data_IF_864923340958
#
_entry.id   IF_864923340958
#
_cell.length_a   1.000
_cell.length_b   1.000
_cell.length_c   1.000
_cell.angle_alpha   90.00
_cell.angle_beta   90.00
_cell.angle_gamma   90.00
#
_symmetry.space_group_name_H-M   'P 1'
#
loop_
_entity.id
_entity.type
_entity.pdbx_description
1 polymer ?
#
# COMPACT_ATOMS: atom_id res chain seq x y z
N UNK A 1 30.72 1.02 33.60
CA UNK A 1 30.22 2.53 32.89
C UNK A 1 28.69 2.18 33.73
N UNK A 2 28.35 3.92 34.09
CA UNK A 2 27.22 3.70 34.65
C UNK A 2 26.01 3.49 33.71
N UNK A 3 25.13 3.00 33.77
CA UNK A 3 23.83 2.56 32.71
C UNK A 3 23.47 3.72 32.02
N UNK A 4 23.31 4.87 32.41
CA UNK A 4 22.83 5.90 32.24
C UNK A 4 24.34 6.84 31.06
N UNK A 5 25.32 6.48 31.60
CA UNK A 5 26.23 7.14 30.22
C UNK A 5 26.27 6.05 29.05
N UNK A 6 25.84 4.43 28.85
CA UNK A 6 25.69 4.31 28.17
C UNK A 6 24.44 4.08 27.19
N UNK A 7 23.44 4.07 28.04
CA UNK A 7 22.36 4.97 26.62
C UNK A 7 22.79 6.01 25.59
N UNK A 8 23.49 7.40 25.74
CA UNK A 8 23.89 8.30 25.41
C UNK A 8 24.61 7.51 24.52
N UNK A 9 25.20 6.37 23.67
CA UNK A 9 25.77 5.84 22.66
C UNK A 9 24.83 5.37 21.94
N UNK A 10 25.30 5.19 20.28
CA UNK A 10 23.77 4.29 20.07
C UNK A 10 24.74 2.81 19.84
N UNK A 11 25.68 2.72 19.64
CA UNK A 11 26.43 1.53 19.61
C UNK A 11 25.89 0.61 20.85
N UNK A 12 25.78 1.87 22.33
CA UNK A 12 26.15 1.10 23.58
C UNK A 12 24.54 0.68 24.03
N UNK A 13 23.63 1.58 23.50
CA UNK A 13 22.19 1.63 24.38
C UNK A 13 21.72 0.74 24.15
N UNK A 14 21.15 0.16 25.14
CA UNK A 14 20.46 -1.40 25.61
C UNK A 14 18.73 -0.89 25.32
N UNK A 15 18.31 0.06 25.44
CA UNK A 15 16.93 0.61 25.49
C UNK A 15 16.61 0.62 23.64
N UNK A 16 15.65 0.64 23.45
CA UNK A 16 15.20 0.60 21.88
C UNK A 16 14.14 2.18 22.12
N UNK A 17 14.12 2.63 23.52
CA UNK A 17 13.89 4.43 23.08
C UNK A 17 14.90 5.28 23.14
N UNK A 18 16.19 4.95 23.94
CA UNK A 18 17.20 5.10 23.65
C UNK A 18 17.90 5.36 22.51
N UNK A 19 17.95 3.93 21.99
CA UNK A 19 18.34 3.68 20.10
C UNK A 19 17.83 4.77 19.32
N UNK A 20 16.30 4.55 18.98
CA UNK A 20 15.34 5.54 18.14
C UNK A 20 15.39 6.51 18.53
N UNK A 21 15.83 7.50 19.77
CA UNK A 21 16.17 8.46 19.68
C UNK A 21 17.42 9.45 19.17
N UNK A 22 18.65 8.11 19.30
CA UNK A 22 19.67 8.39 18.58
C UNK A 22 19.88 8.50 17.26
N UNK A 23 19.42 7.38 16.90
CA UNK A 23 19.05 7.43 15.29
C UNK A 23 18.40 8.51 15.05
N UNK A 24 17.69 8.96 15.57
CA UNK A 24 17.02 10.46 14.76
C UNK A 24 17.28 11.78 15.08
N UNK A 25 18.61 11.55 15.92
CA UNK A 25 19.78 12.66 15.79
C UNK A 25 20.56 12.63 14.56
N UNK A 26 20.66 11.42 13.76
CA UNK A 26 21.37 11.21 12.78
C UNK A 26 20.61 10.90 11.51
N UNK A 27 18.99 11.75 12.00
CA UNK A 27 18.31 11.88 10.81
C UNK A 27 17.43 10.42 10.35
N UNK A 28 18.00 9.13 10.99
CA UNK A 28 17.00 7.76 10.65
C UNK A 28 16.02 8.05 11.20
N UNK A 29 14.67 7.51 10.38
CA UNK A 29 13.69 7.22 11.29
C UNK A 29 13.60 6.00 11.26
N UNK A 30 13.73 4.75 12.18
CA UNK A 30 13.55 3.48 12.08
C UNK A 30 12.07 2.91 11.70
N UNK A 31 12.43 2.13 10.69
CA UNK A 31 10.94 1.53 9.84
C UNK A 31 9.89 0.64 11.01
N UNK A 32 8.80 0.95 10.83
CA UNK A 32 8.05 0.30 11.85
C UNK A 32 7.48 -1.33 11.10
N UNK A 33 6.52 -1.85 11.36
CA UNK A 33 5.79 -2.86 11.34
C UNK A 33 5.20 -3.00 9.52
N UNK A 34 5.79 -3.18 8.92
CA UNK A 34 4.29 -3.88 7.52
C UNK A 34 3.80 -5.17 7.47
N UNK A 35 2.48 -4.53 6.95
CA UNK A 35 1.51 -6.22 7.08
C UNK A 35 1.59 -5.90 5.65
N UNK A 36 1.04 -7.85 5.61
CA UNK A 36 0.93 -8.35 4.14
C UNK A 36 0.03 -7.86 3.86
N UNK A 37 0.00 -7.71 2.43
CA UNK A 37 -0.96 -6.90 1.45
C UNK A 37 -0.50 -7.58 -0.28
N UNK A 38 -1.80 -7.73 -0.58
CA UNK A 38 -1.75 -8.22 -1.86
C UNK A 38 -3.13 -8.25 -2.44
N UNK A 39 -3.39 -9.30 -3.68
CA UNK A 39 -4.86 -9.28 -4.38
C UNK A 39 -5.15 -10.20 -4.49
N UNK A 40 -6.84 -10.50 -4.13
CA UNK A 40 -7.50 -11.57 -4.20
C UNK A 40 -8.17 -11.38 -5.30
N UNK A 41 -8.12 -12.35 -6.41
CA UNK A 41 -8.73 -12.69 -7.72
C UNK A 41 -10.35 -13.17 -7.13
N UNK A 42 -11.16 -12.46 -7.53
CA UNK A 42 -12.77 -12.82 -7.45
C UNK A 42 -13.15 -14.18 -7.78
N UNK A 43 -13.28 -14.84 -7.65
CA UNK A 43 -13.77 -16.60 -7.55
C UNK A 43 -15.37 -16.79 -8.72
N UNK A 44 -16.01 -16.03 -7.76
CA UNK A 44 -17.41 -16.26 -7.48
C UNK A 44 -18.15 -14.41 -7.30
N UNK A 45 -19.38 -14.60 -7.61
CA UNK A 45 -20.38 -13.13 -7.31
C UNK A 45 -21.47 -13.70 -7.65
N UNK A 46 -22.45 -13.34 -6.08
CA UNK A 46 -23.65 -13.67 -6.07
C UNK A 46 -24.32 -12.56 -5.67
N UNK A 47 -25.37 -12.09 -5.65
CA UNK A 47 -26.76 -11.38 -5.34
C UNK A 47 -28.11 -11.58 -4.33
N UNK A 48 -28.49 -11.46 -3.72
CA UNK A 48 -29.51 -11.51 -3.12
C UNK A 48 -30.64 -10.95 -4.03
N UNK A 49 -30.64 -10.15 -4.78
CA UNK A 49 -31.53 -9.63 -5.72
C UNK A 49 -32.33 -10.36 -6.62
N UNK A 50 -33.71 -10.18 -6.53
CA UNK A 50 -33.86 -11.08 -7.77
C UNK A 50 -34.12 -10.36 -8.95
N UNK A 51 -33.13 -10.14 -9.86
CA UNK A 51 -33.45 -9.79 -11.01
C UNK A 51 -33.60 -10.70 -11.96
N UNK A 52 -34.49 -9.97 -12.94
CA UNK A 52 -34.78 -10.64 -14.13
C UNK A 52 -33.99 -9.50 -15.37
N UNK A 53 -32.86 -10.53 -16.05
CA UNK A 53 -32.04 -9.67 -17.09
C UNK A 53 -33.28 -9.42 -18.40
N UNK A 54 -32.57 -8.86 -19.30
CA UNK A 54 -33.66 -8.77 -20.53
C UNK A 54 -34.00 -9.96 -21.54
N UNK A 55 -33.10 -10.54 -20.99
CA UNK A 55 -33.01 -12.16 -21.38
C UNK A 55 -34.08 -13.11 -20.88
N UNK A 56 -34.87 -12.79 -19.73
CA UNK A 56 -35.04 -13.76 -18.60
C UNK A 56 -34.65 -14.22 -18.17
N UNK A 57 -33.29 -14.45 -18.28
CA UNK A 57 -32.45 -14.56 -17.02
C UNK A 57 -32.44 -14.44 -15.55
N UNK A 58 -33.20 -15.18 -14.70
CA UNK A 58 -33.40 -15.24 -13.22
C UNK A 58 -31.70 -14.88 -13.05
N UNK A 59 -31.18 -14.01 -12.35
CA UNK A 59 -29.94 -13.52 -11.76
C UNK A 59 -30.04 -13.24 -10.08
N UNK A 60 -31.04 -13.83 -9.26
CA UNK A 60 -31.36 -14.32 -8.45
C UNK A 60 -30.80 -15.24 -7.79
N UNK A 61 -29.92 -15.34 -6.73
CA UNK A 61 -29.04 -16.23 -5.92
C UNK A 61 -27.71 -16.77 -7.64
N UNK A 62 -27.58 -16.12 -8.25
CA UNK A 62 -26.65 -16.81 -9.69
C UNK A 62 -25.01 -16.43 -9.12
N UNK A 63 -25.00 -17.63 -9.11
CA UNK A 63 -23.38 -17.61 -8.76
C UNK A 63 -22.59 -17.81 -9.99
N UNK A 64 -21.45 -16.79 -10.16
CA UNK A 64 -20.99 -16.83 -11.48
C UNK A 64 -19.31 -17.04 -11.10
N UNK A 65 -19.54 -18.39 -11.02
CA UNK A 65 -18.13 -18.98 -11.16
C UNK A 65 -17.15 -18.73 -12.55
N UNK A 66 -15.58 -18.07 -12.19
CA UNK A 66 -14.72 -18.17 -12.94
C UNK A 66 -14.07 -19.35 -13.47
N UNK A 67 -14.42 -20.25 -12.66
CA UNK A 67 -13.49 -21.42 -13.37
C UNK A 67 -13.81 -22.32 -14.03
N UNK A 68 -14.71 -21.91 -15.16
CA UNK A 68 -15.32 -22.31 -16.20
C UNK A 68 -14.47 -21.69 -17.51
N UNK A 69 -13.31 -21.59 -17.89
CA UNK A 69 -12.43 -21.63 -18.78
C UNK A 69 -12.46 -21.55 -19.92
N UNK A 70 -14.26 -21.74 -20.36
CA UNK A 70 -15.02 -21.93 -21.78
C UNK A 70 -15.69 -20.93 -21.66
N UNK A 71 -16.01 -19.79 -20.90
CA UNK A 71 -16.79 -18.79 -21.16
C UNK A 71 -16.10 -17.51 -21.27
N UNK A 72 -15.96 -16.70 -22.44
CA UNK A 72 -15.28 -15.83 -22.98
C UNK A 72 -16.20 -14.44 -22.58
N UNK A 73 -17.37 -15.12 -22.40
CA UNK A 73 -18.41 -14.08 -21.64
C UNK A 73 -18.66 -13.32 -19.94
N UNK A 74 -17.60 -14.10 -19.35
CA UNK A 74 -17.88 -14.07 -17.96
C UNK A 74 -17.91 -12.63 -17.68
N UNK A 75 -16.82 -11.22 -18.25
CA UNK A 75 -16.81 -10.28 -18.07
C UNK A 75 -18.31 -9.34 -18.62
N UNK A 76 -19.06 -10.06 -19.48
CA UNK A 76 -20.21 -9.03 -19.17
C UNK A 76 -21.35 -9.86 -18.41
N UNK A 77 -21.40 -11.00 -18.02
CA UNK A 77 -22.17 -11.91 -17.06
C UNK A 77 -21.97 -11.56 -15.95
N UNK A 78 -20.84 -10.96 -15.62
CA UNK A 78 -20.15 -10.10 -14.02
C UNK A 78 -20.88 -8.89 -14.22
N UNK A 79 -20.51 -7.91 -15.04
CA UNK A 79 -20.88 -6.51 -15.34
C UNK A 79 -22.74 -6.52 -15.37
N UNK A 80 -23.26 -7.99 -15.88
CA UNK A 80 -24.94 -7.50 -15.82
C UNK A 80 -25.31 -7.58 -15.07
N UNK A 81 -24.67 -8.70 -13.75
CA UNK A 81 -25.28 -9.01 -12.33
C UNK A 81 -24.89 -7.48 -11.62
N UNK A 82 -23.24 -6.54 -11.80
CA UNK A 82 -23.84 -5.69 -10.90
C UNK A 82 -24.66 -4.36 -11.14
N UNK A 83 -24.23 -4.55 -12.46
CA UNK A 83 -25.80 -3.46 -13.11
C UNK A 83 -27.15 -3.43 -12.56
N UNK A 84 -26.82 -5.06 -12.77
CA UNK A 84 -28.84 -5.63 -11.73
C UNK A 84 -28.54 -4.90 -10.67
N UNK A 85 -27.59 -5.27 -9.74
CA UNK A 85 -27.77 -5.17 -8.44
C UNK A 85 -27.65 -3.81 -8.26
N UNK A 86 -27.11 -2.78 -8.87
CA UNK A 86 -26.80 -1.44 -8.70
C UNK A 86 -27.46 -0.12 -9.69
N UNK A 87 -28.46 -0.88 -10.41
CA UNK A 87 -29.41 -0.39 -11.62
C UNK A 87 -28.75 0.29 -12.92
N UNK A 88 -29.59 0.73 -13.41
CA UNK A 88 -29.06 1.48 -14.99
C UNK A 88 -28.20 2.59 -14.79
N UNK A 89 -28.82 3.61 -13.68
CA UNK A 89 -28.56 4.47 -13.67
C UNK A 89 -26.75 5.01 -12.86
N UNK A 90 -26.34 3.72 -12.44
CA UNK A 90 -25.20 3.56 -11.59
C UNK A 90 -23.76 3.75 -12.71
N UNK A 91 -22.78 3.99 -12.70
CA UNK A 91 -21.68 4.69 -13.69
C UNK A 91 -20.87 2.78 -13.68
N UNK A 92 -21.37 1.76 -13.49
CA UNK A 92 -21.37 0.65 -13.23
C UNK A 92 -21.25 -0.16 -14.49
N UNK A 93 -19.83 -0.64 -14.61
CA UNK A 93 -19.44 -1.00 -16.17
C UNK A 93 -18.96 0.06 -16.92
N UNK A 94 -17.95 1.57 -16.43
CA UNK A 94 -17.00 1.84 -16.81
C UNK A 94 -16.40 2.10 -15.89
N UNK A 95 -15.43 1.75 -16.05
CA UNK A 95 -13.39 2.11 -15.70
C UNK A 95 -13.98 3.56 -15.16
N UNK A 96 -13.33 3.55 -13.67
CA UNK A 96 -13.28 5.05 -13.17
C UNK A 96 -11.84 5.56 -13.75
N UNK A 97 -10.77 4.20 -13.63
CA UNK A 97 -9.21 4.83 -13.80
C UNK A 97 -8.94 3.61 -14.75
N UNK A 98 -8.29 3.79 -15.81
CA UNK A 98 -7.54 2.40 -16.44
C UNK A 98 -6.06 2.96 -16.83
N UNK A 99 -5.20 1.92 -16.46
CA UNK A 99 -3.78 2.11 -16.73
C UNK A 99 -3.11 0.88 -17.42
N UNK A 100 -2.17 0.86 -18.62
CA UNK A 100 -1.50 -0.25 -19.30
C UNK A 100 -0.32 -0.09 -18.95
N UNK A 101 0.45 -0.84 -18.02
CA UNK A 101 2.08 -0.96 -17.72
C UNK A 101 2.43 -2.45 -17.81
N UNK A 102 3.69 -2.51 -19.09
CA UNK A 102 4.53 -3.90 -19.28
C UNK A 102 3.35 -5.20 -19.99
N UNK A 103 2.22 -4.53 -20.50
CA UNK A 103 1.11 -5.30 -21.22
C UNK A 103 0.06 -5.54 -20.68
N UNK A 104 0.05 -5.15 -19.21
CA UNK A 104 -0.87 -5.51 -17.94
C UNK A 104 -2.03 -4.11 -18.52
N UNK A 105 -3.19 -4.65 -18.68
CA UNK A 105 -4.27 -3.24 -18.42
C UNK A 105 -4.86 -3.62 -17.33
N UNK A 106 -5.08 -2.58 -16.40
CA UNK A 106 -5.76 -2.45 -15.00
C UNK A 106 -6.97 -1.40 -14.91
N UNK A 107 -7.23 -1.64 -14.83
CA UNK A 107 -9.35 -1.17 -15.13
C UNK A 107 -9.72 -1.18 -13.62
N UNK A 108 -9.89 0.42 -12.60
CA UNK A 108 -10.93 0.27 -11.59
C UNK A 108 -12.11 0.36 -11.77
N UNK A 109 -12.73 0.03 -11.13
CA UNK A 109 -14.34 0.02 -10.48
C UNK A 109 -14.45 0.37 -9.44
N UNK A 110 -15.78 0.57 -9.18
CA UNK A 110 -16.37 1.00 -7.90
C UNK A 110 -17.85 0.85 -7.92
N UNK A 111 -18.24 0.26 -6.59
CA UNK A 111 -19.59 -0.39 -6.03
C UNK A 111 -19.83 0.90 -5.26
N UNK A 112 -21.03 1.26 -5.10
CA UNK A 112 -21.47 1.95 -4.20
C UNK A 112 -22.66 1.34 -3.06
N UNK A 113 -21.39 1.05 -1.81
CA UNK A 113 -22.21 0.24 -0.76
C UNK A 113 -23.58 1.54 0.17
N UNK A 114 -24.31 1.05 0.95
CA UNK A 114 -25.61 1.37 0.97
C UNK A 114 -24.88 2.15 2.92
N UNK A 115 -23.94 1.74 3.19
CA UNK A 115 -23.21 2.12 4.25
C UNK A 115 -22.55 3.61 4.16
N UNK A 116 -22.62 4.19 5.02
CA UNK A 116 -21.97 5.45 5.37
C UNK A 116 -20.70 5.19 5.91
N UNK A 117 -20.20 4.32 6.33
CA UNK A 117 -18.86 3.90 7.16
C UNK A 117 -17.70 3.88 5.92
N UNK A 118 -16.24 3.81 6.33
CA UNK A 118 -15.50 3.38 5.49
C UNK A 118 -15.89 1.70 4.93
N UNK A 119 -15.86 1.74 3.68
CA UNK A 119 -15.50 0.60 2.56
C UNK A 119 -14.85 -0.57 3.38
N UNK A 120 -14.84 -0.93 4.10
CA UNK A 120 -13.52 -1.97 4.38
C UNK A 120 -14.32 -3.10 5.13
N UNK A 121 -13.85 -4.36 4.47
CA UNK A 121 -14.64 -6.17 4.91
C UNK A 121 -13.58 -6.70 5.78
N UNK A 122 -13.87 -6.99 6.84
CA UNK A 122 -12.49 -7.61 7.83
C UNK A 122 -13.17 -9.07 7.61
N UNK A 123 -12.42 -10.22 7.40
CA UNK A 123 -12.05 -11.28 7.45
C UNK A 123 -11.19 -12.38 8.69
N UNK A 124 -11.69 -13.24 8.65
CA UNK A 124 -10.32 -14.11 9.58
C UNK A 124 -10.10 -15.16 8.87
N UNK A 125 -8.69 -15.47 9.18
CA UNK A 125 -8.04 -16.75 8.48
C UNK A 125 -6.81 -17.25 9.49
N UNK A 126 -6.80 -18.61 9.52
CA UNK A 126 -5.12 -19.28 9.59
C UNK A 126 -4.20 -18.99 8.71
N UNK A 127 -3.13 -18.38 9.33
CA UNK A 127 -2.20 -19.16 8.56
C UNK A 127 -0.78 -19.37 9.05
N UNK A 128 -0.32 -20.09 8.75
CA UNK A 128 0.41 -20.95 9.10
C UNK A 128 0.05 -21.87 11.21
N UNK A 129 -1.09 -22.13 11.13
CA UNK A 129 -1.67 -22.58 12.60
C UNK A 129 -1.99 -20.97 13.12
N UNK A 130 -1.82 -19.85 12.71
CA UNK A 130 -2.02 -18.88 13.69
C UNK A 130 -3.24 -18.27 13.05
N UNK A 131 -4.16 -17.84 14.22
CA UNK A 131 -5.38 -16.84 13.12
C UNK A 131 -4.92 -15.42 13.36
N UNK A 132 -5.08 -14.76 11.91
CA UNK A 132 -4.78 -13.37 11.80
C UNK A 132 -6.21 -12.79 10.90
N UNK A 133 -6.30 -11.22 11.32
CA UNK A 133 -7.25 -10.59 10.85
C UNK A 133 -7.15 -10.16 9.67
N UNK A 134 -7.75 -9.52 8.89
CA UNK A 134 -7.29 -9.61 7.69
C UNK A 134 -8.62 -8.25 7.26
N UNK A 135 -8.29 -7.30 6.52
CA UNK A 135 -9.34 -6.20 6.04
C UNK A 135 -9.31 -6.90 4.33
N UNK A 136 -10.58 -6.68 3.63
CA UNK A 136 -10.64 -6.14 2.17
C UNK A 136 -10.50 -5.10 1.82
N UNK A 137 -9.92 -3.91 1.06
CA UNK A 137 -9.77 -2.38 1.44
C UNK A 137 -10.07 -2.29 -0.43
N UNK A 138 -10.28 -0.49 -0.17
CA UNK A 138 -10.59 0.07 -1.31
C UNK A 138 -9.44 0.08 -2.30
N UNK A 139 -9.11 -0.55 -3.62
CA UNK A 139 -8.32 -0.06 -4.42
C UNK A 139 -8.43 0.96 -5.52
N UNK A 140 -6.85 1.65 -5.68
CA UNK A 140 -6.66 2.80 -6.65
C UNK A 140 -5.66 2.79 -7.45
N UNK A 141 -6.07 2.64 -8.80
CA UNK A 141 -5.17 2.42 -9.71
C UNK A 141 -4.25 4.18 -10.15
N UNK A 142 -3.00 4.09 -9.82
CA UNK A 142 -2.04 5.11 -10.23
C UNK A 142 -0.59 4.50 -10.55
N UNK A 143 0.12 4.94 -12.03
CA UNK A 143 1.06 4.98 -12.73
C UNK A 143 1.63 3.22 -12.87
N UNK A 144 0.16 2.14 -13.44
CA UNK A 144 0.70 1.76 -13.39
C UNK A 144 0.58 0.36 -11.49
N UNK A 145 0.46 1.12 -10.48
CA UNK A 145 0.60 0.41 -9.33
C UNK A 145 -1.14 0.49 -8.71
N UNK A 146 -1.25 -0.64 -7.96
CA UNK A 146 -2.68 -0.91 -6.95
C UNK A 146 -1.83 -0.73 -6.09
N UNK A 147 -2.67 0.34 -5.36
CA UNK A 147 -2.91 0.96 -3.73
C UNK A 147 -3.66 0.43 -3.01
N UNK A 148 -4.04 0.40 -2.04
CA UNK A 148 -5.54 1.14 -0.90
C UNK A 148 -5.23 2.63 -1.07
N UNK A 149 -6.81 2.83 -1.38
CA UNK A 149 -7.50 4.01 -1.19
C UNK A 149 -7.10 4.71 -0.51
N UNK A 150 -7.08 6.02 -0.19
CA UNK A 150 -7.24 6.32 1.58
C UNK A 150 -8.18 6.49 2.10
N UNK A 151 -8.45 5.74 3.47
CA UNK A 151 -10.07 5.79 4.65
C UNK A 151 -10.64 7.01 4.25
N UNK A 152 -11.89 6.88 4.15
CA UNK A 152 -13.12 8.37 4.00
C UNK A 152 -14.45 7.54 4.03
N UNK A 153 -15.07 8.02 5.07
CA UNK A 153 -16.62 7.65 5.32
C UNK A 153 -17.04 7.76 4.04
N UNK A 154 -18.58 7.18 4.03
CA UNK A 154 -19.27 6.67 2.62
C UNK A 154 -18.57 6.89 1.33
N UNK A 155 -17.34 6.91 1.07
CA UNK A 155 -17.04 6.55 0.03
C UNK A 155 -16.71 5.44 -0.62
N UNK A 156 -17.22 4.94 -2.30
CA UNK A 156 -17.45 3.50 -2.83
C UNK A 156 -16.35 2.32 -2.54
N UNK A 157 -17.01 1.76 -2.31
CA UNK A 157 -15.83 0.44 -2.65
C UNK A 157 -15.26 0.01 -4.16
N UNK A 158 -13.80 0.46 -3.97
CA UNK A 158 -13.42 0.51 -5.37
C UNK A 158 -12.84 -1.10 -5.42
N UNK A 159 -12.78 -1.72 -6.61
CA UNK A 159 -11.77 -2.90 -7.08
C UNK A 159 -11.54 -2.88 -8.22
N UNK A 160 -10.39 -3.79 -9.35
CA UNK A 160 -9.57 -3.63 -9.89
C UNK A 160 -10.42 -4.69 -10.79
N UNK A 161 -9.98 -4.86 -12.36
CA UNK A 161 -9.81 -5.94 -13.19
C UNK A 161 -8.66 -5.70 -13.90
N UNK A 162 -7.78 -6.86 -14.18
CA UNK A 162 -6.28 -6.91 -15.01
C UNK A 162 -6.43 -8.00 -15.63
N UNK A 163 -6.06 -7.31 -17.11
CA UNK A 163 -5.85 -8.52 -18.09
C UNK A 163 -4.66 -8.51 -19.02
N UNK A 164 -3.77 -9.21 -18.98
CA UNK A 164 -2.69 -9.98 -19.57
C UNK A 164 -2.72 -10.39 -20.88
N UNK A 165 -3.76 -10.40 -21.53
CA UNK A 165 -3.66 -10.62 -23.00
C UNK A 165 -3.22 -12.57 -22.52
N UNK A 166 -3.58 -12.95 -21.38
CA UNK A 166 -3.43 -14.55 -21.74
C UNK A 166 -4.90 -15.19 -21.73
N UNK A 167 -5.62 -14.75 -21.20
CA UNK A 167 -7.45 -14.94 -20.69
C UNK A 167 -7.37 -15.25 -20.02
N UNK A 168 -9.31 -15.62 -19.81
CA UNK A 168 -9.57 -15.50 -18.30
C UNK A 168 -9.18 -16.76 -17.44
N UNK A 169 -8.40 -17.98 -17.83
CA UNK A 169 -7.65 -18.85 -17.55
C UNK A 169 -6.52 -18.22 -16.55
N UNK A 170 -5.82 -16.99 -17.22
CA UNK A 170 -4.53 -16.79 -16.51
C UNK A 170 -4.95 -16.49 -15.18
N UNK A 171 -3.75 -16.71 -13.84
CA UNK A 171 -4.09 -16.05 -12.67
C UNK A 171 -4.00 -14.55 -12.11
N UNK A 172 -3.10 -13.90 -13.43
CA UNK A 172 -2.91 -12.51 -13.36
C UNK A 172 -4.34 -11.65 -14.25
N UNK A 173 -5.27 -12.93 -14.63
CA UNK A 173 -6.20 -12.08 -15.72
C UNK A 173 -7.71 -12.02 -14.60
N UNK A 174 -8.45 -11.22 -14.66
CA UNK A 174 -10.09 -11.06 -13.88
C UNK A 174 -10.01 -9.92 -13.11
N UNK A 175 -10.98 -9.91 -12.16
CA UNK A 175 -11.35 -8.85 -10.89
C UNK A 175 -10.56 -9.45 -9.76
N UNK A 176 -10.00 -8.78 -9.11
CA UNK A 176 -9.21 -8.72 -8.04
C UNK A 176 -9.68 -7.54 -6.95
N UNK A 177 -9.52 -7.92 -5.92
CA UNK A 177 -9.89 -6.92 -4.60
C UNK A 177 -8.31 -7.14 -3.88
N UNK A 178 -8.13 -5.65 -3.33
CA UNK A 178 -7.00 -5.50 -2.44
C UNK A 178 -7.65 -6.00 -0.96
N UNK A 179 -6.33 -6.76 -0.42
CA UNK A 179 -6.42 -6.52 0.66
C UNK A 179 -5.01 -6.43 1.59
N UNK A 180 -5.64 -6.33 2.88
CA UNK A 180 -4.04 -5.96 3.81
C UNK A 180 -4.40 -7.32 4.93
N UNK A 181 -3.52 -7.08 5.73
CA UNK A 181 -3.10 -7.95 7.50
C UNK A 181 -3.50 -6.96 8.36
N UNK A 182 -4.37 -6.78 9.37
CA UNK A 182 -4.48 -6.23 10.66
C UNK A 182 -5.74 -5.24 10.07
N UNK A 183 -5.76 -4.40 11.24
CA UNK A 183 -7.36 -3.53 11.46
C UNK A 183 -7.26 -1.87 11.80
N UNK A 184 -7.79 -1.25 10.48
CA UNK A 184 -7.99 -0.13 10.26
C UNK A 184 -8.54 0.47 11.55
N UNK A 185 -8.14 1.46 12.08
CA UNK A 185 -8.21 2.53 13.37
C UNK A 185 -8.47 3.69 13.25
N UNK A 186 -8.89 4.55 14.32
CA UNK A 186 -8.92 6.25 14.42
C UNK A 186 -8.66 6.36 15.29
N UNK A 187 -7.57 8.13 15.21
CA UNK A 187 -7.92 8.85 16.23
C UNK A 187 -8.24 10.21 15.76
N UNK A 188 -8.13 10.41 17.23
CA UNK A 188 -8.49 12.71 16.96
C UNK A 188 -7.63 13.19 17.71
N UNK A 189 -7.80 14.46 17.18
CA UNK A 189 -7.00 15.34 18.03
C UNK A 189 -7.16 16.97 17.61
N UNK A 190 -7.38 18.09 18.75
CA UNK A 190 -7.80 18.92 18.14
C UNK A 190 -5.98 19.89 18.16
N UNK A 191 -5.93 20.82 17.51
CA UNK A 191 -4.83 21.70 17.85
C UNK A 191 -5.17 23.29 17.72
N UNK A 192 -5.33 23.86 18.73
CA UNK A 192 -6.18 25.29 19.11
C UNK A 192 -5.19 26.38 19.41
N UNK A 193 -4.07 25.80 19.00
CA UNK A 193 -2.47 26.76 19.30
C UNK A 193 -1.45 26.21 18.30
N UNK A 194 -1.44 26.56 17.01
CA UNK A 194 -0.47 25.91 15.71
C UNK A 194 0.92 26.62 16.26
N UNK A 195 1.49 25.83 16.36
CA UNK A 195 3.04 26.22 16.42
C UNK A 195 3.98 25.55 15.26
N UNK A 196 4.87 26.00 15.37
CA UNK A 196 6.25 25.42 14.18
C UNK A 196 6.69 24.52 14.84
N UNK A 197 6.84 23.39 13.57
CA UNK A 197 7.63 22.15 13.46
C UNK A 197 6.71 21.20 15.23
N UNK A 198 5.15 20.91 15.37
CA UNK A 198 4.49 20.88 16.13
C UNK A 198 4.59 19.33 15.89
N UNK A 199 4.44 18.67 17.36
CA UNK A 199 4.56 17.29 17.49
C UNK A 199 3.57 16.50 18.22
N UNK A 200 2.82 15.49 17.01
CA UNK A 200 1.20 14.94 18.26
C UNK A 200 1.27 13.52 17.96
N UNK A 201 1.75 13.23 19.70
CA UNK A 201 1.81 11.85 19.60
C UNK A 201 0.45 10.77 19.16
N UNK A 202 0.38 9.59 18.55
CA UNK A 202 -0.58 8.73 18.65
C UNK A 202 0.18 7.57 19.28
N UNK A 203 -0.82 7.34 20.53
CA UNK A 203 -0.18 5.76 20.85
C UNK A 203 -0.60 4.59 20.92
N UNK A 204 -1.30 4.38 19.67
CA UNK A 204 -1.77 3.14 19.08
C UNK A 204 -0.36 2.51 19.30
N UNK A 205 -0.50 1.10 19.15
CA UNK A 205 1.02 0.28 19.17
C UNK A 205 0.78 -0.78 18.04
N UNK A 206 1.84 -1.10 17.43
CA UNK A 206 1.92 -1.81 15.93
C UNK A 206 1.44 -1.03 14.71
N UNK A 207 1.19 0.38 14.91
CA UNK A 207 1.47 1.10 13.73
C UNK A 207 2.18 0.85 12.56
N UNK A 208 1.40 0.48 11.41
CA UNK A 208 2.26 0.32 9.93
C UNK A 208 3.12 1.20 9.53
N UNK A 209 3.75 0.99 9.03
CA UNK A 209 5.09 1.86 8.58
C UNK A 209 4.41 2.88 7.39
N UNK A 210 3.43 2.58 6.36
CA UNK A 210 2.73 3.45 5.11
C UNK A 210 1.31 3.82 5.56
N UNK A 211 0.84 3.02 6.53
CA UNK A 211 -0.51 2.89 6.37
C UNK A 211 -1.44 3.76 7.47
N UNK A 212 -1.53 5.01 7.39
CA UNK A 212 -1.56 6.47 8.08
C UNK A 212 -1.85 7.12 7.04
N UNK A 213 -2.89 7.69 7.33
CA UNK A 213 -3.71 8.87 6.42
C UNK A 213 -4.12 10.13 7.34
N UNK A 214 -3.99 11.23 7.50
CA UNK A 214 -4.59 12.26 8.09
C UNK A 214 -5.14 13.65 7.51
N UNK A 215 -6.71 13.31 8.15
CA UNK A 215 -7.70 14.09 7.26
C UNK A 215 -7.69 15.98 8.15
N UNK A 216 -7.71 16.92 8.00
CA UNK A 216 -8.41 17.58 8.75
C UNK A 216 -10.18 17.68 8.54
N UNK A 217 -10.20 18.09 9.87
CA UNK A 217 -11.97 17.81 9.72
C UNK A 217 -12.10 19.27 9.56
N UNK A 218 -13.46 19.63 9.04
CA UNK A 218 -14.23 20.79 8.99
C UNK A 218 -15.09 21.24 10.41
N UNK A 219 -15.96 22.41 10.03
CA UNK A 219 -16.95 22.86 11.51
C UNK A 219 -17.88 21.57 11.85
N UNK A 220 -18.14 20.69 11.11
CA UNK A 220 -19.30 19.73 11.34
C UNK A 220 -18.33 18.60 11.83
N UNK A 221 -17.08 18.59 11.91
CA UNK A 221 -16.44 17.02 12.44
C UNK A 221 -16.20 15.78 11.06
N UNK A 222 -16.18 16.40 9.97
CA UNK A 222 -16.53 15.74 8.55
C UNK A 222 -14.99 15.68 8.08
N UNK A 223 -14.42 14.56 7.30
CA UNK A 223 -13.18 14.67 6.67
C UNK A 223 -13.07 15.67 5.22
N UNK A 224 -12.67 16.97 5.28
CA UNK A 224 -12.56 18.03 4.44
C UNK A 224 -11.05 17.89 3.67
N UNK A 225 -10.01 17.92 4.09
CA UNK A 225 -8.74 17.62 3.04
C UNK A 225 -7.48 16.71 3.68
N UNK A 226 -7.14 15.86 2.75
CA UNK A 226 -6.29 14.97 2.80
C UNK A 226 -4.82 15.61 3.04
N UNK A 227 -3.71 15.54 4.39
CA UNK A 227 -3.05 15.82 4.16
C UNK A 227 -1.85 15.15 3.86
N UNK A 228 -0.94 15.38 3.22
CA UNK A 228 0.25 14.60 2.28
C UNK A 228 1.07 14.16 3.41
N UNK A 229 1.45 13.02 3.40
CA UNK A 229 2.48 11.91 4.07
C UNK A 229 3.97 12.69 3.30
N UNK A 230 5.39 12.61 3.95
CA UNK A 230 6.55 12.96 3.69
C UNK A 230 7.17 12.31 4.36
N UNK A 231 8.45 11.67 3.80
CA UNK A 231 9.55 11.38 4.66
C UNK A 231 10.30 11.98 6.20
N UNK A 232 9.90 13.51 5.66
CA UNK A 232 10.32 14.34 6.55
C UNK A 232 10.03 15.78 6.21
N UNK A 233 9.20 16.47 6.91
CA UNK A 233 9.13 17.75 7.00
C UNK A 233 9.84 18.97 7.72
N UNK A 234 10.99 18.39 7.96
CA UNK A 234 11.97 19.39 8.67
C UNK A 234 13.43 19.30 7.91
N UNK A 235 13.80 20.35 7.84
CA UNK A 235 15.72 20.83 7.03
C UNK A 235 14.90 21.39 5.60
N UNK A 236 15.95 21.33 4.78
CA UNK A 236 16.29 21.56 3.21
C UNK A 236 15.75 20.91 2.10
N UNK A 237 15.82 19.08 2.85
CA UNK A 237 15.20 18.40 1.87
C UNK A 237 13.52 18.65 1.14
N UNK A 238 12.50 19.58 1.86
CA UNK A 238 11.29 19.82 1.85
C UNK A 238 11.19 20.72 0.11
N UNK A 239 12.19 21.65 0.13
CA UNK A 239 12.49 22.24 -0.64
C UNK A 239 12.54 21.51 -2.28
N UNK A 240 13.38 20.74 -2.00
CA UNK A 240 14.13 20.00 -3.63
C UNK A 240 13.25 18.66 -3.98
N UNK A 241 12.55 18.18 -3.09
CA UNK A 241 11.85 17.00 -2.83
C UNK A 241 10.17 17.45 -3.27
N UNK A 242 9.34 18.49 -3.02
CA UNK A 242 8.59 18.51 -3.43
C UNK A 242 8.25 18.82 -5.24
N UNK A 243 7.84 17.79 -5.68
CA UNK A 243 7.67 17.56 -7.34
C UNK A 243 6.65 18.88 -7.14
N UNK A 244 5.69 18.91 -6.23
CA UNK A 244 4.17 19.37 -6.24
C UNK A 244 4.06 20.82 -5.21
N UNK A 245 4.96 22.47 -5.42
CA UNK A 245 5.13 23.26 -4.76
C UNK A 245 4.00 23.82 -4.55
N UNK A 246 2.64 23.25 -4.73
CA UNK A 246 1.50 23.46 -4.70
C UNK A 246 0.53 23.18 -3.48
N UNK A 247 1.33 22.10 -2.68
CA UNK A 247 0.65 20.95 -1.83
C UNK A 247 1.61 21.36 -0.35
N UNK A 248 0.74 22.32 0.32
CA UNK A 248 1.63 22.56 1.24
C UNK A 248 1.23 22.35 2.76
N UNK A 249 -0.08 21.47 2.81
CA UNK A 249 -0.24 20.08 3.51
C UNK A 249 -0.17 19.08 3.81
N UNK A 250 1.28 19.14 4.59
CA UNK A 250 2.27 18.05 4.47
C UNK A 250 2.35 17.47 5.95
N UNK A 251 2.98 16.25 6.16
CA UNK A 251 3.31 15.99 7.81
C UNK A 251 4.54 14.45 7.23
N UNK A 252 5.03 14.35 8.90
CA UNK A 252 5.90 13.17 8.54
C UNK A 252 5.61 12.39 9.83
N UNK A 253 5.86 11.33 10.05
CA UNK A 253 5.94 10.15 11.04
C UNK A 253 6.77 9.79 11.51
N UNK A 254 7.11 9.83 12.97
CA UNK A 254 8.44 9.43 13.89
C UNK A 254 8.16 8.07 14.21
N UNK A 255 8.73 7.25 14.43
CA UNK A 255 8.67 5.94 15.08
C UNK A 255 9.21 5.79 16.21
N UNK A 256 8.26 5.65 17.23
CA UNK A 256 8.60 5.65 19.02
C UNK A 256 8.57 4.27 19.14
N UNK A 257 8.30 3.91 20.89
CA UNK A 257 8.49 2.51 20.96
C UNK A 257 7.43 1.64 21.12
N UNK A 258 7.42 0.49 20.27
CA UNK A 258 6.47 -0.10 20.41
C UNK A 258 5.33 -0.05 18.75
N UNK A 259 6.07 0.45 18.06
CA UNK A 259 5.91 0.84 16.92
C UNK A 259 4.75 1.80 17.02
N UNK A 260 4.60 2.84 17.95
CA UNK A 260 3.89 4.15 18.09
C UNK A 260 4.25 5.25 17.64
N UNK A 261 3.77 6.11 17.11
CA UNK A 261 3.89 7.34 16.26
C UNK A 261 3.70 8.54 16.81
N UNK A 262 4.83 9.18 16.11
CA UNK A 262 4.49 11.34 16.76
C UNK A 262 4.31 11.55 14.99
N UNK A 263 3.25 12.06 14.51
CA UNK A 263 2.81 13.01 13.80
C UNK A 263 3.26 14.13 13.86
N UNK A 264 4.95 14.94 12.76
CA UNK A 264 5.06 15.87 12.83
C UNK A 264 4.76 16.90 11.84
N UNK A 265 4.56 18.27 11.99
CA UNK A 265 4.08 19.28 11.27
C UNK A 265 5.26 20.00 10.91
N UNK A 266 5.16 20.77 9.64
CA UNK A 266 6.00 21.59 9.38
C UNK A 266 6.18 23.09 9.71
N UNK A 267 7.27 23.94 9.44
CA UNK A 267 7.37 25.13 9.96
C UNK A 267 6.89 26.36 9.92
N UNK A 268 5.86 26.10 9.38
CA UNK A 268 4.72 27.34 8.61
C UNK A 268 5.40 28.38 7.34
N UNK A 269 6.55 27.73 7.12
CA UNK A 269 7.17 28.50 6.12
C UNK A 269 7.02 27.57 4.60
N UNK A 270 7.92 26.67 4.57
CA UNK A 270 7.17 25.56 3.81
C UNK A 270 6.29 24.67 3.43
N UNK A 271 5.52 24.89 4.73
CA UNK A 271 4.18 23.86 4.71
C UNK A 271 3.08 24.24 5.68
N UNK A 272 1.81 24.28 5.64
CA UNK A 272 1.28 25.07 6.94
C UNK A 272 0.92 24.27 8.34
N UNK A 273 0.90 25.26 9.10
CA UNK A 273 0.54 25.01 10.45
C UNK A 273 -0.62 24.09 10.83
N UNK A 274 -0.51 22.87 11.18
CA UNK A 274 -1.83 22.85 11.59
C UNK A 274 -2.80 23.21 12.90
N UNK A 275 -3.84 23.33 12.04
CA UNK A 275 -4.82 24.06 12.62
C UNK A 275 -6.53 23.55 12.45
N UNK A 276 -6.65 23.60 14.14
CA UNK A 276 -8.51 22.95 14.10
C UNK A 276 -8.23 21.82 14.65
N UNK A 277 -8.97 20.60 13.85
CA UNK A 277 -9.65 19.57 13.96
C UNK A 277 -8.78 18.34 13.30
N UNK A 278 -8.45 17.28 13.73
CA UNK A 278 -7.93 16.36 12.92
C UNK A 278 -8.46 14.87 13.00
N UNK A 279 -8.55 14.00 12.00
CA UNK A 279 -8.74 12.64 12.48
C UNK A 279 -7.93 11.82 11.66
N UNK A 280 -6.75 10.98 12.38
CA UNK A 280 -5.99 10.49 11.81
C UNK A 280 -6.28 8.24 11.44
N UNK A 281 -6.20 8.33 10.39
CA UNK A 281 -6.46 6.63 10.10
C UNK A 281 -5.44 6.09 10.36
N UNK A 282 -5.13 4.68 11.01
CA UNK A 282 -4.24 4.13 10.93
C UNK A 282 -3.93 2.59 10.76
N UNK A 283 -3.57 1.54 10.17
CA UNK A 283 -3.51 0.52 10.66
C UNK A 283 -2.57 -0.24 11.46
N UNK A 284 -3.07 -0.93 12.03
CA UNK A 284 -2.08 -2.06 13.10
C UNK A 284 -2.25 -3.38 12.65
N UNK A 285 -0.91 -4.35 13.14
CA UNK A 285 -0.93 -5.73 13.01
C UNK A 285 -0.40 -6.15 13.59
N UNK A 286 0.05 -7.50 13.30
CA UNK A 286 0.86 -8.40 14.90
C UNK A 286 2.84 -8.05 14.55
N UNK A 287 3.05 -7.13 14.08
CA UNK A 287 4.46 -7.21 13.99
C UNK A 287 4.97 -8.60 13.83
N UNK A 288 4.75 -9.36 12.97
CA UNK A 288 5.34 -10.53 12.92
C UNK A 288 5.99 -10.48 11.28
N UNK A 289 6.77 -11.82 10.78
CA UNK A 289 7.37 -11.57 9.72
C UNK A 289 6.71 -12.88 9.34
N UNK A 290 6.01 -13.54 8.18
CA UNK A 290 5.29 -14.51 7.57
C UNK A 290 5.36 -14.23 6.13
N UNK A 291 5.02 -15.87 5.47
CA UNK A 291 4.24 -15.95 4.54
C UNK A 291 3.21 -16.61 4.19
N UNK A 292 2.54 -15.82 3.36
CA UNK A 292 0.69 -16.19 3.28
C UNK A 292 0.74 -17.10 1.56
N UNK A 293 0.80 -18.95 1.78
CA UNK A 293 0.37 -19.64 0.35
C UNK A 293 -1.38 -19.43 -0.20
N UNK A 294 -1.01 -19.55 -1.08
CA UNK A 294 -2.49 -19.26 -2.02
C UNK A 294 -3.57 -20.30 -0.99
N UNK A 295 -2.88 -21.96 -0.63
CA UNK A 295 -3.69 -22.62 0.10
C UNK A 295 -4.38 -21.64 1.16
N UNK A 296 -4.11 -21.14 2.20
CA UNK A 296 -4.79 -20.10 3.20
C UNK A 296 -5.73 -19.40 3.23
N UNK A 297 -5.13 -18.42 2.02
CA UNK A 297 -6.35 -17.60 1.53
C UNK A 297 -7.11 -18.36 0.53
N UNK A 298 -8.16 -19.22 0.32
CA UNK A 298 -8.93 -19.45 -0.35
C UNK A 298 -10.56 -19.53 0.38
N UNK A 299 -11.53 -19.19 -0.74
CA UNK A 299 -13.19 -18.98 -0.44
C UNK A 299 -13.37 -17.93 0.50
N UNK A 300 -12.53 -16.73 0.70
CA UNK A 300 -12.72 -15.44 1.61
C UNK A 300 -13.84 -14.99 0.99
N UNK A 301 -15.12 -15.07 1.67
CA UNK A 301 -16.41 -14.12 1.19
C UNK A 301 -16.08 -12.78 1.95
N UNK A 302 -16.90 -12.04 1.03
CA UNK A 302 -17.11 -10.64 1.46
C UNK A 302 -18.60 -10.14 0.79
N UNK A 303 -19.61 -9.17 2.25
CA UNK A 303 -20.72 -9.13 1.89
C UNK A 303 -20.77 -7.69 1.46
N UNK A 304 -21.31 -7.03 0.70
CA UNK A 304 -21.26 -5.77 0.20
C UNK A 304 -23.00 -5.03 0.39
N UNK A 305 -23.55 -5.06 1.67
CA UNK A 305 -24.88 -3.97 1.40
C UNK A 305 -25.28 -3.23 0.73
N UNK A 306 -26.16 -3.43 -0.13
CA UNK A 306 -26.69 -1.89 -1.17
C UNK A 306 -27.84 -1.67 -1.07
N UNK A 307 -28.41 -0.86 -1.57
CA UNK A 307 -30.11 -0.29 -1.80
C UNK A 307 -30.41 -0.78 -3.39
N UNK A 308 -31.25 -1.81 -3.18
CA UNK A 308 -31.55 -2.39 -4.69
C UNK A 308 -32.65 -0.88 -5.82
N UNK A 309 -32.96 -1.45 -6.74
CA UNK A 309 -33.67 -0.44 -7.53
C UNK A 309 -35.44 -0.29 -6.70
N UNK A 310 -35.98 -1.55 -6.16
CA UNK A 310 -36.97 -1.53 -5.14
C UNK A 310 -37.02 -0.71 -4.24
N UNK A 311 -35.37 -0.35 -3.66
CA UNK A 311 -35.61 0.02 -2.37
C UNK A 311 -35.63 -0.55 -1.33
N UNK A 312 -34.91 -1.66 -1.72
CA UNK A 312 -34.44 -3.23 -0.57
C UNK A 312 -33.08 -3.07 -0.33
N UNK A 313 -32.79 -3.11 1.29
CA UNK A 313 -31.15 -3.87 1.21
C UNK A 313 -30.99 -4.78 0.72
N UNK A 314 -29.99 -5.14 -0.41
CA UNK A 314 -29.88 -6.22 -0.39
C UNK A 314 -28.15 -6.74 -0.68
N UNK A 315 -27.90 -7.74 -0.43
CA UNK A 315 -26.14 -8.10 -0.21
C UNK A 315 -25.61 -8.51 -1.66
N UNK A 316 -24.86 -7.70 -2.11
CA UNK A 316 -23.60 -8.66 -3.29
C UNK A 316 -22.63 -9.28 -2.30
N UNK A 317 -22.17 -10.53 -3.13
CA UNK A 317 -21.28 -11.30 -2.13
C UNK A 317 -20.24 -11.71 -3.12
N UNK A 318 -19.25 -10.98 -2.89
CA UNK A 318 -18.05 -11.83 -3.38
C UNK A 318 -17.09 -12.84 -3.05
N UNK A 319 -16.70 -13.79 -3.78
CA UNK A 319 -16.29 -15.17 -3.42
C UNK A 319 -14.69 -14.98 -3.73
N UNK A 320 -13.73 -14.75 -2.80
CA UNK A 320 -12.15 -14.28 -3.39
C UNK A 320 -11.01 -15.72 -3.15
N UNK A 321 -10.31 -15.75 -4.02
CA UNK A 321 -9.08 -16.69 -3.29
C UNK A 321 -7.48 -15.87 -4.14
N UNK A 322 -6.84 -16.38 -3.11
CA UNK A 322 -5.22 -15.80 -3.45
C UNK A 322 -4.55 -17.04 -4.73
N UNK A 323 -3.86 -16.39 -5.47
CA UNK A 323 -2.94 -16.64 -6.71
C UNK A 323 -1.62 -17.07 -6.49
N UNK A 324 -0.98 -16.47 -5.20
CA UNK A 324 0.10 -16.34 -5.49
C UNK A 324 0.83 -15.86 -3.67
N UNK A 325 1.68 -16.38 -3.47
CA UNK A 325 2.06 -16.28 -2.21
C UNK A 325 2.49 -14.58 -1.91
N UNK A 326 2.21 -14.63 -0.79
CA UNK A 326 2.52 -12.98 -0.67
C UNK A 326 3.76 -13.05 0.90
N UNK A 327 4.69 -12.90 0.77
CA UNK A 327 5.68 -12.61 1.70
C UNK A 327 5.98 -10.90 2.13
N UNK A 328 5.61 -9.83 1.70
CA UNK A 328 5.85 -8.90 1.87
C UNK A 328 5.58 -7.92 3.71
N UNK A 329 4.72 -9.04 4.43
CA UNK A 329 4.91 -8.83 5.60
C UNK A 329 5.80 -8.86 6.46
N UNK A 330 6.37 -8.19 7.05
CA UNK A 330 7.80 -7.07 7.65
C UNK A 330 7.10 -7.01 9.83
N UNK A 331 8.28 -7.61 10.50
CA UNK A 331 8.20 -7.32 12.03
C UNK A 331 8.85 -5.46 11.67
N UNK A 332 8.72 -4.72 12.54
CA UNK A 332 9.62 -3.52 13.06
C UNK A 332 10.91 -4.15 13.20
N UNK A 333 12.03 -2.79 12.35
CA UNK A 333 13.29 -2.98 12.63
C UNK A 333 13.67 -3.06 13.77
N UNK A 334 14.81 -4.29 14.10
CA UNK A 334 15.45 -4.56 15.30
C UNK A 334 16.29 -3.34 16.08
N UNK A 335 16.29 -2.91 17.21
CA UNK A 335 17.40 -2.65 17.73
C UNK A 335 19.09 -2.34 17.18
N UNK A 336 19.21 -3.63 16.57
CA UNK A 336 20.27 -4.10 16.21
C UNK A 336 20.47 -3.31 14.65
N UNK A 337 19.79 -3.84 13.83
CA UNK A 337 19.58 -3.29 12.43
C UNK A 337 19.98 -2.01 12.39
N UNK A 338 18.46 -0.96 13.15
CA UNK A 338 19.13 0.22 13.81
C UNK A 338 20.48 0.78 13.93
N UNK A 339 20.99 0.42 14.81
CA UNK A 339 22.22 0.34 15.05
C UNK A 339 23.73 0.51 13.45
N UNK A 340 23.15 -0.17 13.00
CA UNK A 340 24.40 -0.38 11.86
C UNK A 340 23.22 0.46 10.59
N UNK A 341 21.99 0.71 10.33
CA UNK A 341 21.44 1.42 9.27
C UNK A 341 21.38 2.63 9.90
N UNK A 342 21.76 3.30 10.97
CA UNK A 342 21.52 4.62 11.05
C UNK A 342 22.83 5.78 10.96
N UNK A 343 24.07 5.29 11.41
CA UNK A 343 25.20 5.46 10.59
C UNK A 343 25.18 5.54 9.63
N UNK A 344 25.22 4.42 8.54
CA UNK A 344 25.03 4.16 7.33
C UNK A 344 24.27 4.76 6.44
N UNK A 345 23.18 5.36 6.96
CA UNK A 345 22.37 6.29 5.93
C UNK A 345 22.39 7.77 6.49
N UNK A 346 23.25 7.80 7.69
CA UNK A 346 23.68 9.39 8.00
C UNK A 346 24.67 9.41 6.86
N UNK A 347 25.91 8.71 6.66
CA UNK A 347 27.22 8.89 5.90
C UNK A 347 26.71 8.71 4.56
N UNK A 348 25.47 8.54 4.19
CA UNK A 348 24.70 9.02 2.36
C UNK A 348 24.35 9.69 2.08
N UNK A 349 24.04 11.14 3.41
CA UNK A 349 22.92 12.02 3.76
C UNK A 349 21.74 11.84 2.60
N UNK A 350 21.27 10.88 2.09
CA UNK A 350 20.11 10.69 1.31
C UNK A 350 20.47 11.11 -0.39
N UNK A 351 21.91 11.01 -0.48
CA UNK A 351 22.47 11.25 -1.70
C UNK A 351 22.97 10.00 -2.32
N UNK A 352 23.05 9.79 -3.48
CA UNK A 352 24.03 8.24 -4.21
C UNK A 352 24.80 9.09 -5.00
N UNK A 353 26.11 9.42 -5.27
CA UNK A 353 27.48 9.67 -5.40
C UNK A 353 28.23 9.35 -5.38
N UNK A 354 28.75 8.18 -4.63
CA UNK A 354 30.16 7.45 -4.67
C UNK A 354 28.94 6.17 -4.59
N UNK A 355 29.96 5.08 -5.10
CA UNK A 355 29.96 3.62 -5.17
C UNK A 355 29.35 2.79 -4.21
N UNK A 356 29.98 3.22 -2.86
CA UNK A 356 29.16 3.13 -1.77
C UNK A 356 28.09 3.45 -1.63
N UNK A 357 27.64 4.82 -1.52
CA UNK A 357 25.96 5.53 -1.51
C UNK A 357 24.82 4.37 -2.29
N UNK A 358 25.18 4.20 -3.69
CA UNK A 358 24.46 3.15 -4.28
C UNK A 358 24.49 2.18 -3.93
N UNK A 359 25.49 1.38 -2.87
CA UNK A 359 25.32 0.37 -2.39
C UNK A 359 24.57 -0.06 -0.89
N UNK A 360 24.36 0.98 -0.38
CA UNK A 360 23.92 1.32 0.74
C UNK A 360 22.76 1.97 0.73
N UNK A 361 22.32 2.72 -0.27
CA UNK A 361 20.71 3.71 0.09
C UNK A 361 19.55 3.08 -0.41
N UNK A 362 20.19 1.99 -1.41
CA UNK A 362 18.50 1.20 -1.75
C UNK A 362 18.10 0.76 -0.75
N UNK A 363 19.26 -0.23 0.12
CA UNK A 363 19.16 -1.08 1.85
C UNK A 363 18.37 -0.19 2.89
N UNK A 364 18.68 0.90 2.86
CA UNK A 364 17.99 2.18 3.46
C UNK A 364 16.30 1.85 3.23
N UNK A 365 16.13 2.34 2.14
CA UNK A 365 14.73 2.93 1.05
C UNK A 365 13.80 1.42 1.15
N UNK A 366 14.50 0.41 0.66
CA UNK A 366 13.61 -0.90 0.44
C UNK A 366 14.22 -1.80 0.94
N UNK A 367 12.78 -2.72 2.16
CA UNK A 367 13.77 -3.90 2.59
C UNK A 367 12.99 -4.89 1.75
N UNK A 368 12.54 -4.92 0.88
CA UNK A 368 12.86 -6.68 -0.29
C UNK A 368 13.89 -6.24 -0.53
N UNK A 369 14.64 -5.69 -0.39
CA UNK A 369 16.06 -5.92 -1.13
C UNK A 369 17.22 -6.28 -0.20
N UNK A 370 17.71 -7.36 -0.07
CA UNK A 370 18.39 -8.33 0.33
C UNK A 370 20.04 -8.21 0.30
N UNK A 371 19.77 -7.67 -0.95
CA UNK A 371 21.67 -7.46 -1.41
C UNK A 371 21.52 -6.44 -2.34
N UNK A 372 22.87 -5.25 -2.40
CA UNK A 372 23.18 -4.28 -3.47
C UNK A 372 24.66 -4.56 -3.65
N UNK A 373 24.81 -4.07 -5.16
CA UNK A 373 26.32 -3.83 -5.00
C UNK A 373 26.68 -3.21 -6.40
N UNK A 374 27.26 -2.30 -5.97
CA UNK A 374 26.88 -0.93 -7.51
C UNK A 374 28.26 -1.68 -8.05
N UNK A 375 28.21 -1.40 -9.60
CA UNK A 375 29.13 -1.45 -10.09
C UNK A 375 29.03 -0.61 -11.77
N UNK A 376 30.46 -0.12 -12.02
CA UNK A 376 30.13 0.66 -12.95
C UNK A 376 30.55 0.11 -13.94
N UNK A 377 30.56 0.54 -14.98
CA UNK A 377 31.15 0.29 -16.55
C UNK A 377 32.41 -0.21 -16.78
N UNK A 378 33.36 0.38 -15.94
CA UNK A 378 34.85 -0.12 -15.99
C UNK A 378 35.01 -1.58 -15.02
N UNK A 379 34.28 -1.36 -13.92
CA UNK A 379 34.57 -2.69 -13.13
C UNK A 379 33.80 -4.15 -13.01
N UNK A 380 32.45 -3.52 -13.89
CA UNK A 380 31.51 -5.03 -14.04
C UNK A 380 32.11 -6.06 -14.48
N UNK A 381 32.70 -5.64 -15.51
CA UNK A 381 33.81 -7.23 -16.48
C UNK A 381 32.61 -6.87 -17.79
N UNK A 382 31.58 -6.16 -17.78
CA UNK A 382 30.36 -6.35 -18.56
C UNK A 382 30.61 -5.91 -19.99
N UNK A 383 31.16 -5.09 -19.76
CA UNK A 383 31.98 -4.35 -21.05
C UNK A 383 32.83 -4.96 -21.88
N UNK A 384 33.18 -6.05 -20.66
CA UNK A 384 34.44 -7.76 -21.71
C UNK A 384 33.56 -8.79 -21.59
N UNK A 385 32.92 -9.06 -21.23
CA UNK A 385 32.23 -10.23 -21.33
C UNK A 385 30.44 -10.28 -21.95
N UNK A 386 29.98 -9.30 -21.75
CA UNK A 386 28.51 -8.64 -23.00
C UNK A 386 29.34 -7.93 -24.00
N UNK A 387 29.86 -8.84 -24.62
CA UNK A 387 30.68 -8.56 -26.19
C UNK A 387 28.73 -8.67 -26.43
N UNK A 388 28.50 -7.37 -26.84
CA UNK A 388 27.10 -8.14 -27.86
C UNK A 388 27.51 -8.13 -29.05
N UNK A 389 28.23 -8.82 -29.03
CA UNK A 389 29.04 -9.50 -30.89
C UNK A 389 28.51 -10.89 -30.14
N UNK A 390 27.26 -11.19 -31.52
CA UNK A 390 26.92 -12.25 -31.44
C UNK A 390 27.60 -13.42 -31.51
N UNK A 391 27.44 -14.42 -30.72
CA UNK A 391 28.07 -15.53 -30.55
C UNK A 391 28.03 -16.50 -31.35
N UNK A 392 27.21 -16.50 -32.28
CA UNK A 392 26.49 -16.84 -33.45
C UNK A 392 27.45 -16.79 -34.46
N UNK A 393 27.86 -15.79 -35.21
CA UNK A 393 28.32 -14.92 -35.92
C UNK A 393 27.58 -14.22 -37.09
N UNK A 394 25.94 -14.37 -36.67
CA UNK A 394 25.38 -13.76 -37.65
C UNK A 394 24.96 -12.42 -38.09
N UNK A 395 25.12 -11.56 -36.94
CA UNK A 395 25.42 -10.09 -36.94
C UNK A 395 27.17 -9.65 -36.39
N UNK A 396 27.72 -9.37 -37.73
CA UNK A 396 28.81 -9.03 -37.66
C UNK A 396 29.11 -7.59 -36.67
N UNK A 397 30.17 -7.68 -36.07
CA UNK A 397 31.15 -6.54 -35.33
C UNK A 397 30.08 -5.33 -35.00
N UNK A 398 28.95 -5.29 -34.01
CA UNK A 398 28.69 -4.59 -33.13
C UNK A 398 29.44 -4.39 -31.96
N UNK A 399 30.35 -3.63 -32.21
CA UNK A 399 31.18 -3.44 -30.35
C UNK A 399 30.46 -2.12 -30.19
N UNK A 400 29.56 -2.20 -29.04
CA UNK A 400 28.47 -1.50 -28.52
C UNK A 400 29.84 -0.37 -27.61
N UNK A 401 30.87 -1.18 -26.76
CA UNK A 401 31.67 -0.15 -26.42
C UNK A 401 32.84 -0.65 -27.08
N UNK A 402 33.96 0.34 -27.38
CA UNK A 402 35.24 0.38 -27.60
C UNK A 402 36.14 -0.58 -26.24
N UNK A 403 37.38 -1.00 -27.48
CA UNK A 403 38.19 -2.02 -26.61
C UNK A 403 38.68 -0.92 -25.20
N UNK A 404 38.63 0.23 -24.61
CA UNK A 404 39.06 1.05 -23.40
C UNK A 404 37.66 0.59 -22.54
N UNK A 405 36.75 -0.14 -22.62
CA UNK A 405 35.60 0.04 -21.66
C UNK A 405 34.27 0.09 -21.94
#
# INVERSE_FOLDING_TARGET
MDLNARENFLELADRRESVLRLARLLSYNATRNQCANGLLKVVAVSTSENVIDSNNLNLANAEISWSDSSNSDWYEQFIKVLNAAFGPNTKFGKPIASDTVNGITTKQYQVQSSSQDIPVYGFNKSVDGRNFEFEITSAEVSDGTIKEQAPLPGRKFSFVHRDDGQGASSANTGFFVHFRQGFLDQGEFNVSLPTPNQSVNIDARNINNTDVWLYQLDEFGIESKLWTKLDSVVGNNIIYNALNKNNRTTYSTTTRTSDRIALQFSDGVFGELPQGGFRVYYRTSDNLTYSIKPSELQNVQIDIPYVSASGKTETLSFVCSLQYTVDNGTASESSANIKVNAPTSFYTQNRMITGEDYNVAPLGKNREIVKVKSTNRVSTGISKYFDFVDATGTSSDINVYGNDG
#
